data_IF_870258672193
#
_entry.id   IF_870258672193
#
_cell.length_a   1.000
_cell.length_b   1.000
_cell.length_c   1.000
_cell.angle_alpha   90.00
_cell.angle_beta   90.00
_cell.angle_gamma   90.00
#
_symmetry.space_group_name_H-M   'P 1'
#
loop_
_entity.id
_entity.type
_entity.pdbx_description
1 polymer ?
#
# COMPACT_ATOMS: atom_id res chain seq x y z
N UNK A 1 1.27 11.24 10.34
CA UNK A 1 1.28 11.68 8.41
C UNK A 1 2.05 12.80 8.48
N UNK A 2 0.57 13.99 9.13
CA UNK A 2 0.72 15.44 8.86
C UNK A 2 2.46 15.70 9.82
N UNK A 3 2.93 15.44 10.86
CA UNK A 3 3.88 16.11 11.24
C UNK A 3 4.99 15.38 10.62
N UNK A 4 5.00 14.29 10.19
CA UNK A 4 6.25 13.67 9.08
C UNK A 4 6.32 14.50 7.53
N UNK A 5 5.18 15.13 7.38
CA UNK A 5 5.68 15.85 6.08
C UNK A 5 5.73 17.66 6.88
N UNK A 6 5.78 18.01 7.83
CA UNK A 6 5.92 18.99 8.47
C UNK A 6 7.79 18.99 8.23
N UNK A 7 8.26 17.78 9.14
CA UNK A 7 9.66 17.58 9.80
C UNK A 7 10.65 18.08 8.41
N UNK A 8 9.51 16.55 6.81
CA UNK A 8 10.18 16.58 5.99
C UNK A 8 10.42 18.08 5.31
N UNK A 9 9.48 18.88 5.59
CA UNK A 9 9.49 19.75 5.26
C UNK A 9 10.72 21.27 5.35
N UNK A 10 10.46 20.89 6.51
CA UNK A 10 11.85 21.45 7.85
C UNK A 10 13.03 21.77 6.94
N UNK A 11 12.86 19.73 7.24
CA UNK A 11 14.63 19.35 7.09
C UNK A 11 14.94 20.29 5.09
N UNK A 12 13.93 20.05 4.28
CA UNK A 12 14.07 20.50 2.76
C UNK A 12 14.58 21.28 2.48
N UNK A 13 14.07 22.88 3.96
CA UNK A 13 14.41 24.20 3.25
C UNK A 13 16.02 24.26 4.34
N UNK A 14 15.85 24.05 5.12
CA UNK A 14 17.30 23.87 5.78
C UNK A 14 18.81 23.45 5.09
N UNK A 15 17.98 22.14 3.99
CA UNK A 15 19.03 21.54 3.07
C UNK A 15 19.30 22.26 2.23
N UNK A 16 18.33 23.07 1.79
CA UNK A 16 17.95 24.09 0.43
C UNK A 16 18.55 25.26 1.18
N UNK A 17 18.85 25.51 2.06
CA UNK A 17 20.23 27.10 2.66
C UNK A 17 21.19 26.75 2.89
N UNK A 18 21.09 25.38 3.25
CA UNK A 18 22.65 24.83 3.85
C UNK A 18 23.99 24.78 2.29
N UNK A 19 22.54 24.32 1.27
CA UNK A 19 23.46 24.31 -0.03
C UNK A 19 23.52 25.93 -1.02
N UNK A 20 22.55 26.62 -0.69
CA UNK A 20 22.53 28.09 -1.15
C UNK A 20 24.29 28.64 -0.80
N UNK A 21 24.18 28.66 1.27
CA UNK A 21 25.11 29.49 1.99
C UNK A 21 26.54 28.38 1.58
N UNK A 22 26.75 27.36 1.18
CA UNK A 22 28.18 26.55 0.89
C UNK A 22 28.16 26.78 -0.69
N UNK A 23 27.47 27.35 -1.60
CA UNK A 23 27.65 27.31 -2.90
C UNK A 23 28.05 28.90 -3.22
N UNK A 24 27.10 29.88 -2.10
CA UNK A 24 28.10 31.09 -2.45
C UNK A 24 29.21 31.46 -1.58
N UNK A 25 29.29 31.16 -0.61
CA UNK A 25 30.53 31.11 -0.01
C UNK A 25 31.85 30.53 -1.17
N UNK A 26 32.06 29.34 -1.64
CA UNK A 26 32.02 28.63 -2.68
C UNK A 26 32.82 29.70 -3.80
N UNK A 27 31.62 30.49 -4.31
CA UNK A 27 32.21 30.87 -5.59
C UNK A 27 32.75 32.83 -4.82
N UNK A 28 32.12 33.21 -4.14
CA UNK A 28 32.87 34.39 -3.16
C UNK A 28 34.51 34.06 -3.26
N UNK A 29 34.95 32.64 -2.75
CA UNK A 29 36.14 32.50 -2.56
C UNK A 29 36.60 32.03 -4.09
N UNK A 30 36.17 31.98 -5.04
CA UNK A 30 36.70 31.76 -6.24
C UNK A 30 37.02 32.80 -6.76
N UNK A 31 36.43 33.64 -6.88
CA UNK A 31 36.19 35.26 -7.66
C UNK A 31 37.35 35.99 -6.75
N UNK A 32 37.59 36.27 -5.19
CA UNK A 32 38.99 36.42 -4.54
C UNK A 32 40.28 35.51 -5.19
N UNK A 33 40.05 34.54 -5.55
CA UNK A 33 41.38 34.07 -5.89
C UNK A 33 41.60 34.67 -7.10
N UNK A 34 40.51 34.71 -8.88
CA UNK A 34 40.80 35.08 -9.56
C UNK A 34 41.20 36.55 -9.41
N UNK A 35 40.57 36.99 -8.59
CA UNK A 35 40.97 38.53 -8.70
C UNK A 35 42.58 38.62 -8.44
N UNK A 36 42.87 38.19 -7.18
CA UNK A 36 44.27 38.61 -7.09
C UNK A 36 45.69 37.84 -7.60
N UNK A 37 44.92 36.31 -8.32
CA UNK A 37 45.90 36.48 -9.56
C UNK A 37 45.72 37.31 -10.32
N UNK A 38 44.89 37.67 -11.15
CA UNK A 38 44.45 39.02 -12.18
C UNK A 38 45.61 40.87 -11.78
N UNK A 39 45.44 40.63 -10.56
CA UNK A 39 46.17 41.59 -10.08
C UNK A 39 47.63 41.66 -9.64
N UNK A 40 47.92 40.54 -8.91
CA UNK A 40 49.44 40.56 -8.69
C UNK A 40 49.97 39.77 -9.33
N UNK A 41 49.64 38.58 -10.14
CA UNK A 41 50.63 37.96 -11.10
C UNK A 41 50.36 38.00 -12.96
N UNK A 42 50.29 39.18 -13.37
CA UNK A 42 49.20 38.97 -14.87
C UNK A 42 50.87 39.59 -15.31
N UNK A 43 51.84 40.46 -15.06
CA UNK A 43 52.92 41.10 -15.96
C UNK A 43 53.94 39.64 -15.92
N UNK A 44 54.48 38.85 -14.97
CA UNK A 44 55.86 38.13 -15.56
C UNK A 44 55.95 37.48 -16.55
N UNK A 45 56.44 37.72 -17.11
CA UNK A 45 56.62 36.52 -18.72
C UNK A 45 56.78 35.32 -18.92
N UNK A 46 57.84 34.59 -17.36
CA UNK A 46 58.10 33.71 -17.18
C UNK A 46 57.21 32.46 -16.35
N UNK A 47 56.03 32.92 -15.99
CA UNK A 47 54.99 32.39 -15.70
C UNK A 47 53.43 32.26 -16.53
N UNK A 48 53.83 32.22 -17.46
CA UNK A 48 52.52 32.68 -18.77
C UNK A 48 51.41 31.47 -18.46
N UNK A 49 52.45 30.51 -18.86
CA UNK A 49 51.87 28.54 -19.17
C UNK A 49 51.63 28.47 -17.79
N UNK A 50 52.17 29.14 -16.42
CA UNK A 50 51.38 28.38 -15.31
C UNK A 50 50.30 29.41 -14.91
N UNK A 51 49.80 30.80 -15.52
CA UNK A 51 48.99 31.35 -15.17
C UNK A 51 47.51 30.49 -16.02
N UNK A 52 47.84 30.17 -17.34
CA UNK A 52 47.21 29.51 -18.21
C UNK A 52 46.48 28.35 -17.59
N UNK A 53 47.19 27.62 -17.13
CA UNK A 53 46.49 26.21 -16.54
C UNK A 53 46.06 26.41 -15.45
N UNK A 54 46.39 27.80 -14.27
CA UNK A 54 45.52 27.89 -13.03
C UNK A 54 44.31 28.65 -13.33
N UNK A 55 44.20 29.34 -14.71
CA UNK A 55 42.78 29.94 -15.16
C UNK A 55 42.32 28.57 -16.00
N UNK A 56 42.69 27.82 -16.38
CA UNK A 56 41.95 27.06 -16.62
C UNK A 56 41.41 25.87 -15.55
N UNK A 57 42.05 25.58 -14.63
CA UNK A 57 41.64 25.34 -13.51
C UNK A 57 40.75 25.85 -12.55
N UNK A 58 40.28 27.05 -12.38
CA UNK A 58 39.61 27.80 -11.97
C UNK A 58 38.23 27.84 -12.37
N UNK A 59 38.39 27.64 -14.11
CA UNK A 59 37.32 27.66 -14.80
C UNK A 59 36.72 26.29 -14.40
N UNK A 60 37.43 25.37 -14.61
CA UNK A 60 36.45 24.22 -14.69
C UNK A 60 36.11 23.67 -12.68
N UNK A 61 36.79 24.79 -11.81
CA UNK A 61 36.06 24.69 -10.69
C UNK A 61 34.81 24.91 -10.72
N UNK A 62 34.87 26.27 -10.98
CA UNK A 62 33.26 26.87 -11.40
C UNK A 62 32.34 26.01 -11.73
N UNK A 63 32.71 25.84 -12.73
CA UNK A 63 31.63 24.81 -13.07
C UNK A 63 31.70 23.03 -13.15
N UNK A 64 32.13 22.66 -12.10
CA UNK A 64 32.17 21.30 -10.93
C UNK A 64 30.95 22.16 -9.81
N UNK A 65 31.31 23.06 -9.31
CA UNK A 65 30.41 24.13 -8.10
C UNK A 65 29.01 24.40 -8.50
N UNK A 66 28.94 24.50 -9.88
CA UNK A 66 27.88 24.95 -10.49
C UNK A 66 27.19 23.63 -10.73
N UNK A 67 27.92 22.64 -10.90
CA UNK A 67 27.15 21.26 -10.96
C UNK A 67 26.66 20.54 -9.86
N UNK A 68 27.70 20.71 -8.63
CA UNK A 68 27.10 20.42 -7.61
C UNK A 68 26.12 21.16 -6.74
N UNK A 69 25.66 22.83 -7.21
CA UNK A 69 24.50 23.29 -6.54
C UNK A 69 23.26 22.47 -7.70
N UNK A 70 22.93 22.68 -8.68
CA UNK A 70 22.03 21.99 -9.25
C UNK A 70 21.38 20.56 -9.47
N UNK A 71 22.89 19.75 -8.76
CA UNK A 71 22.42 18.51 -9.12
C UNK A 71 21.78 18.32 -7.53
N UNK A 72 22.12 19.18 -6.56
CA UNK A 72 22.00 19.02 -4.94
C UNK A 72 20.62 19.78 -4.88
N UNK A 73 20.36 21.08 -6.14
CA UNK A 73 18.47 21.25 -5.71
C UNK A 73 17.67 20.62 -6.32
N UNK A 74 17.79 20.20 -7.86
CA UNK A 74 17.47 19.23 -8.48
C UNK A 74 16.54 17.79 -7.23
N UNK A 75 18.09 17.32 -6.47
CA UNK A 75 18.09 16.08 -5.94
C UNK A 75 16.51 16.51 -4.86
N UNK A 76 16.92 17.59 -3.61
CA UNK A 76 15.99 18.22 -2.78
C UNK A 76 14.91 18.05 -3.25
N UNK A 77 14.41 19.11 -4.17
CA UNK A 77 13.12 19.28 -5.05
C UNK A 77 12.38 17.71 -5.75
N UNK A 78 13.26 16.87 -5.95
CA UNK A 78 12.82 15.86 -6.28
C UNK A 78 12.22 14.63 -5.23
N UNK A 79 13.14 14.65 -4.27
CA UNK A 79 13.63 13.94 -2.98
C UNK A 79 11.54 14.41 -2.54
N UNK A 80 11.48 15.74 -2.30
CA UNK A 80 10.53 16.31 -1.53
C UNK A 80 9.09 15.99 -2.40
N UNK A 81 8.91 15.98 -3.96
CA UNK A 81 8.03 16.08 -4.19
C UNK A 81 7.77 14.51 -4.23
N UNK A 82 8.62 13.28 -4.26
CA UNK A 82 8.47 11.57 -4.27
C UNK A 82 7.94 11.69 -3.04
N UNK A 83 8.51 12.03 -1.73
CA UNK A 83 7.43 12.29 -0.37
C UNK A 83 6.65 12.31 -0.45
N UNK A 84 6.26 13.48 -0.91
CA UNK A 84 5.04 14.15 -0.38
C UNK A 84 3.89 13.16 -1.45
N UNK A 85 4.64 12.69 -2.57
CA UNK A 85 3.30 11.60 -3.13
C UNK A 85 2.96 10.27 -2.47
N UNK A 86 3.76 9.88 -1.62
CA UNK A 86 4.38 8.27 -1.02
C UNK A 86 3.14 8.66 0.04
N UNK A 87 3.20 10.02 0.78
CA UNK A 87 2.59 10.42 2.11
C UNK A 87 0.92 10.49 1.21
N UNK A 88 0.99 10.93 0.52
CA UNK A 88 -0.78 10.87 -0.06
C UNK A 88 -1.14 9.84 -0.68
N UNK A 89 -0.31 9.05 -1.23
CA UNK A 89 -0.39 7.47 -1.90
C UNK A 89 -0.78 6.60 -0.49
N UNK A 90 -0.16 6.65 0.89
CA UNK A 90 0.09 6.05 2.29
C UNK A 90 -1.54 6.23 2.54
N UNK A 91 -1.80 8.04 2.85
CA UNK A 91 -2.98 7.88 3.18
C UNK A 91 -4.52 7.07 2.45
N UNK A 92 -4.38 7.31 1.28
CA UNK A 92 -5.40 6.42 0.49
C UNK A 92 -5.59 4.83 0.81
N UNK A 93 -4.20 4.42 0.74
CA UNK A 93 -3.76 2.84 0.49
C UNK A 93 -4.52 2.30 2.09
N UNK A 94 -4.17 3.39 3.53
CA UNK A 94 -4.47 3.10 4.61
C UNK A 94 -6.44 3.31 4.90
N UNK A 95 -7.07 3.84 3.93
CA UNK A 95 -8.33 3.95 3.75
C UNK A 95 -8.67 2.82 2.82
N UNK A 96 -7.79 2.32 1.74
CA UNK A 96 -8.72 1.33 1.20
C UNK A 96 -8.39 -0.05 2.07
N UNK A 97 -7.22 -0.51 2.79
CA UNK A 97 -6.79 -1.25 3.09
C UNK A 97 -7.91 -1.53 4.30
N UNK A 98 -8.08 -0.63 5.36
CA UNK A 98 -9.45 -0.55 6.41
C UNK A 98 -10.15 -1.10 5.97
N UNK A 99 -10.97 -1.00 4.57
CA UNK A 99 -12.30 -1.22 4.02
C UNK A 99 -11.97 -2.77 4.08
N UNK A 100 -10.79 -3.16 3.25
CA UNK A 100 -10.64 -4.16 2.82
C UNK A 100 -10.80 -4.75 4.42
N UNK A 101 -10.35 -4.77 5.46
CA UNK A 101 -10.50 -5.45 6.97
C UNK A 101 -11.72 -5.16 7.15
N UNK A 102 -12.71 -4.32 6.86
CA UNK A 102 -14.02 -4.18 7.29
C UNK A 102 -14.98 -5.26 6.80
N UNK A 103 -14.31 -5.46 5.52
CA UNK A 103 -15.13 -6.47 5.15
C UNK A 103 -14.66 -8.06 4.97
N UNK A 104 -13.38 -8.62 6.07
CA UNK A 104 -13.14 -9.18 6.07
C UNK A 104 -12.44 -10.29 5.17
N UNK A 105 -11.81 -9.12 4.16
CA UNK A 105 -10.91 -9.52 3.25
C UNK A 105 -9.43 -9.15 3.65
N UNK A 106 -8.96 -10.58 3.84
CA UNK A 106 -7.31 -11.03 4.49
C UNK A 106 -6.34 -11.12 3.12
N UNK A 107 -6.92 -10.57 1.88
CA UNK A 107 -5.54 -10.53 0.87
C UNK A 107 -4.12 -10.36 0.82
N UNK A 108 -4.41 -8.79 1.32
CA UNK A 108 -3.56 -7.91 1.76
C UNK A 108 -2.89 -8.18 2.83
N UNK A 109 -3.77 -7.51 3.78
CA UNK A 109 -3.30 -7.63 5.51
C UNK A 109 -3.37 -9.20 6.03
N UNK A 110 -2.31 -9.97 6.52
CA UNK A 110 -2.75 -10.95 7.34
C UNK A 110 -3.81 -11.01 8.07
N UNK A 111 -4.36 -11.76 8.75
CA UNK A 111 -5.39 -12.27 9.69
C UNK A 111 -5.23 -11.79 11.16
N UNK A 112 -5.51 -11.13 11.79
CA UNK A 112 -5.07 -10.89 13.18
C UNK A 112 -4.95 -12.27 14.22
N UNK A 113 -5.49 -14.04 14.11
CA UNK A 113 -5.77 -14.72 14.48
C UNK A 113 -4.27 -15.00 14.22
N UNK A 114 -3.40 -14.56 13.10
CA UNK A 114 -1.77 -15.39 13.09
C UNK A 114 -0.77 -14.50 13.74
N UNK A 115 -1.18 -13.51 14.89
CA UNK A 115 -0.68 -12.75 15.07
C UNK A 115 -1.10 -12.95 17.04
N UNK A 116 -0.22 -12.51 17.87
CA UNK A 116 -0.30 -12.37 19.40
C UNK A 116 -0.80 -11.52 19.61
N UNK A 117 -1.87 -11.40 20.63
CA UNK A 117 -2.64 -9.83 21.11
C UNK A 117 -1.07 -8.77 21.25
N UNK A 118 -0.47 -9.41 22.60
CA UNK A 118 -0.20 -8.00 22.51
C UNK A 118 1.52 -7.67 21.43
N UNK A 119 1.63 -8.78 20.48
CA UNK A 119 2.21 -8.47 19.15
C UNK A 119 1.36 -6.75 18.61
N UNK A 120 0.20 -7.14 18.49
CA UNK A 120 -0.37 -6.05 17.75
C UNK A 120 -0.57 -5.15 18.95
N UNK A 121 -0.75 -5.13 20.25
CA UNK A 121 -0.78 -3.71 20.68
C UNK A 121 0.89 -3.27 20.82
N UNK A 122 1.79 -3.79 20.53
CA UNK A 122 2.97 -3.01 21.23
C UNK A 122 3.43 -2.77 18.86
N UNK A 123 2.77 -3.37 18.60
CA UNK A 123 2.59 -2.87 16.72
C UNK A 123 1.80 -1.35 16.80
N UNK A 124 0.96 -1.18 17.31
CA UNK A 124 -0.24 0.23 17.76
C UNK A 124 0.89 1.48 17.78
N UNK A 125 1.90 0.83 19.33
CA UNK A 125 2.18 2.07 19.91
C UNK A 125 3.11 2.53 19.49
N UNK A 126 3.89 1.30 18.78
CA UNK A 126 5.34 2.02 17.89
C UNK A 126 5.03 2.85 16.87
N UNK A 127 4.01 2.65 15.62
CA UNK A 127 3.63 2.86 14.35
C UNK A 127 3.55 4.48 13.98
N UNK A 128 3.34 4.95 15.00
CA UNK A 128 3.28 6.44 15.03
C UNK A 128 4.66 7.24 15.25
N UNK A 129 5.51 6.55 15.82
CA UNK A 129 6.86 6.72 15.78
C UNK A 129 7.82 6.19 14.64
N UNK A 130 7.49 4.99 14.35
CA UNK A 130 8.22 4.20 12.86
C UNK A 130 8.22 5.42 12.19
N UNK A 131 6.33 5.78 11.76
CA UNK A 131 6.07 6.32 10.41
C UNK A 131 6.94 7.26 10.37
N UNK A 132 7.03 8.07 11.43
CA UNK A 132 7.79 9.63 11.57
C UNK A 132 9.04 9.56 10.77
N UNK A 133 9.75 8.42 11.48
CA UNK A 133 11.53 8.46 11.54
C UNK A 133 11.69 7.46 10.09
N UNK A 134 11.05 6.66 9.79
CA UNK A 134 11.46 6.06 8.51
C UNK A 134 10.92 7.34 7.48
N UNK A 135 9.97 7.74 7.31
CA UNK A 135 10.16 9.24 6.24
C UNK A 135 10.61 10.22 6.53
N UNK A 136 11.14 10.67 7.78
CA UNK A 136 12.91 11.19 7.76
C UNK A 136 13.81 10.78 6.95
N UNK A 137 14.04 9.73 7.59
CA UNK A 137 15.35 8.47 6.99
C UNK A 137 15.34 8.12 5.61
N UNK A 138 13.92 7.66 4.99
CA UNK A 138 13.66 7.57 3.56
C UNK A 138 13.94 8.96 2.58
N UNK A 139 13.35 10.50 3.25
CA UNK A 139 14.07 11.34 2.68
C UNK A 139 14.87 11.88 2.51
N UNK A 140 16.26 11.47 3.59
CA UNK A 140 17.36 11.77 3.55
C UNK A 140 18.18 10.39 2.44
N UNK A 141 17.56 9.53 2.45
CA UNK A 141 18.53 8.14 1.72
C UNK A 141 18.34 8.58 -0.08
N UNK A 142 16.50 8.95 -0.14
CA UNK A 142 16.42 9.26 -1.74
C UNK A 142 17.14 10.67 -1.73
N UNK A 143 17.04 11.68 -1.08
CA UNK A 143 18.19 12.57 -1.28
C UNK A 143 19.52 12.39 -1.67
N UNK A 144 20.04 11.57 -1.10
CA UNK A 144 21.49 11.19 -1.37
C UNK A 144 21.59 10.73 -2.73
N UNK A 145 20.91 9.94 -2.97
CA UNK A 145 20.95 8.34 -4.00
C UNK A 145 20.62 9.21 -5.15
N UNK A 146 19.67 10.35 -4.98
CA UNK A 146 19.10 10.99 -5.86
C UNK A 146 20.20 12.42 -6.57
N UNK A 147 20.55 12.34 -5.24
CA UNK A 147 22.07 13.62 -5.54
C UNK A 147 22.99 13.00 -6.64
N UNK A 148 23.31 11.67 -6.30
CA UNK A 148 24.48 10.73 -6.81
C UNK A 148 23.84 10.45 -8.34
N UNK A 149 22.93 10.74 -8.58
CA UNK A 149 22.29 10.64 -10.17
C UNK A 149 21.96 11.73 -10.66
N UNK A 150 21.54 12.67 -10.49
CA UNK A 150 21.37 13.84 -10.99
C UNK A 150 23.01 14.60 -11.29
N UNK A 151 24.27 14.68 -10.36
CA UNK A 151 25.48 14.68 -10.30
C UNK A 151 26.28 13.82 -11.48
N UNK A 152 26.04 12.43 -11.39
CA UNK A 152 26.36 11.56 -12.23
C UNK A 152 25.72 11.62 -14.22
N UNK A 153 24.31 12.56 -14.04
CA UNK A 153 24.41 12.95 -15.03
C UNK A 153 24.47 14.10 -15.64
N UNK A 154 25.14 15.17 -14.92
CA UNK A 154 25.32 16.09 -15.15
C UNK A 154 26.89 16.46 -15.47
N UNK A 155 27.59 15.00 -14.87
CA UNK A 155 28.88 15.23 -15.19
C UNK A 155 29.06 14.74 -16.76
N UNK A 156 27.92 13.35 -16.84
CA UNK A 156 27.99 12.87 -18.13
C UNK A 156 27.26 14.74 -19.27
N UNK A 157 26.33 15.06 -18.92
CA UNK A 157 26.05 16.16 -19.73
C UNK A 157 27.40 17.29 -20.25
N UNK A 158 28.08 17.41 -18.99
CA UNK A 158 29.35 18.19 -19.23
C UNK A 158 30.46 17.68 -20.71
N UNK A 159 30.66 16.39 -19.99
CA UNK A 159 31.43 15.42 -21.14
C UNK A 159 31.04 15.50 -22.20
N UNK A 160 29.33 15.43 -22.84
CA UNK A 160 29.20 15.65 -23.56
C UNK A 160 29.36 16.73 -24.30
N UNK A 161 29.56 18.05 -23.76
CA UNK A 161 29.69 19.23 -24.50
C UNK A 161 31.04 19.58 -24.52
N UNK A 162 31.78 18.74 -23.58
CA UNK A 162 33.13 19.39 -24.16
C UNK A 162 33.58 17.85 -24.91
N UNK A 163 33.09 17.17 -25.69
CA UNK A 163 33.42 16.40 -26.62
C UNK A 163 34.38 15.22 -26.04
N UNK A 164 34.52 15.04 -24.90
CA UNK A 164 34.73 13.69 -24.55
C UNK A 164 34.59 12.66 -24.59
N UNK A 165 33.82 12.20 -25.25
CA UNK A 165 32.41 10.93 -25.61
C UNK A 165 32.81 9.90 -26.53
N UNK A 166 33.53 10.34 -27.56
CA UNK A 166 34.56 9.51 -28.46
C UNK A 166 34.60 8.04 -28.25
N UNK A 167 35.22 7.68 -26.94
CA UNK A 167 35.76 6.73 -26.29
C UNK A 167 33.87 6.11 -26.23
N UNK A 168 33.58 6.24 -25.71
CA UNK A 168 31.98 5.58 -25.04
C UNK A 168 31.07 5.85 -26.37
N UNK A 169 31.19 6.77 -27.26
CA UNK A 169 30.59 6.46 -28.68
C UNK A 169 31.18 5.23 -29.45
N UNK A 170 32.02 5.54 -29.58
CA UNK A 170 33.13 3.84 -30.18
C UNK A 170 32.34 2.25 -29.21
N UNK A 171 32.40 2.46 -28.14
CA UNK A 171 32.08 1.41 -27.64
C UNK A 171 30.64 1.03 -27.59
N UNK A 172 29.53 1.74 -27.86
CA UNK A 172 28.48 1.69 -27.62
C UNK A 172 28.28 1.53 -29.74
N UNK A 173 28.97 2.00 -30.42
CA UNK A 173 29.25 1.76 -31.75
C UNK A 173 29.64 -0.03 -32.07
N UNK A 174 30.79 -0.42 -31.32
CA UNK A 174 30.72 -1.78 -31.31
C UNK A 174 29.91 -2.85 -30.74
N UNK A 175 28.77 -2.30 -29.41
CA UNK A 175 27.78 -3.07 -28.49
C UNK A 175 26.89 -3.26 -29.21
N UNK A 176 25.92 -2.41 -30.08
CA UNK A 176 25.01 -2.36 -30.25
C UNK A 176 24.28 -3.41 -31.07
N UNK A 177 25.21 -3.94 -32.32
CA UNK A 177 24.64 -4.78 -33.35
C UNK A 177 24.13 -6.69 -32.09
N UNK A 178 25.00 -6.48 -30.99
CA UNK A 178 24.89 -7.42 -29.95
C UNK A 178 23.64 -7.59 -29.66
N UNK A 179 23.30 -6.62 -29.21
CA UNK A 179 22.07 -5.89 -28.46
C UNK A 179 20.94 -6.49 -29.17
N UNK A 180 21.06 -5.67 -30.80
CA UNK A 180 19.97 -5.89 -31.62
C UNK A 180 19.38 -7.40 -31.98
N UNK A 181 21.38 -7.91 -32.37
CA UNK A 181 20.71 -9.75 -32.97
C UNK A 181 20.27 -10.02 -31.41
N UNK A 182 20.34 -9.94 -29.66
CA UNK A 182 19.61 -10.13 -28.57
C UNK A 182 17.94 -9.76 -28.55
N UNK A 183 17.38 -8.57 -28.94
CA UNK A 183 16.04 -8.57 -29.50
C UNK A 183 15.47 -9.24 -30.42
N UNK A 184 15.95 -9.14 -31.54
CA UNK A 184 15.49 -9.84 -32.64
C UNK A 184 15.57 -11.51 -32.27
N UNK A 185 15.93 -12.34 -31.36
CA UNK A 185 16.20 -13.44 -30.58
C UNK A 185 15.05 -13.71 -30.20
N UNK A 186 15.25 -12.45 -28.94
CA UNK A 186 13.93 -12.88 -27.97
C UNK A 186 11.91 -12.64 -29.05
N UNK A 187 11.92 -11.68 -30.30
CA UNK A 187 11.00 -11.82 -30.70
C UNK A 187 11.02 -12.93 -31.91
N UNK A 188 11.50 -13.29 -32.33
CA UNK A 188 11.68 -14.55 -32.80
C UNK A 188 11.18 -15.72 -32.07
N UNK A 189 11.39 -15.93 -30.56
CA UNK A 189 11.16 -16.75 -29.88
C UNK A 189 9.57 -16.92 -29.32
N UNK A 190 9.21 -15.23 -29.33
CA UNK A 190 7.63 -15.29 -28.88
C UNK A 190 6.48 -15.30 -30.29
N UNK A 191 7.11 -14.88 -31.64
CA UNK A 191 6.65 -15.30 -32.87
C UNK A 191 6.51 -17.15 -32.52
N UNK A 192 7.54 -17.41 -33.01
CA UNK A 192 7.31 -19.30 -32.80
C UNK A 192 6.72 -19.92 -31.76
N UNK A 193 6.76 -19.98 -30.69
CA UNK A 193 6.05 -19.93 -29.67
C UNK A 193 4.44 -19.60 -29.38
N UNK A 194 4.05 -18.58 -30.58
CA UNK A 194 2.43 -18.33 -31.07
C UNK A 194 1.63 -18.94 -31.98
N UNK A 195 2.72 -18.85 -33.02
CA UNK A 195 2.29 -19.24 -34.34
C UNK A 195 2.88 -21.18 -34.86
N UNK A 196 3.65 -21.19 -33.89
CA UNK A 196 4.64 -23.04 -34.35
C UNK A 196 4.54 -24.00 -33.37
N UNK A 197 4.74 -23.20 -32.36
CA UNK A 197 4.72 -24.08 -30.96
C UNK A 197 3.31 -24.81 -29.85
N UNK A 198 2.19 -23.54 -30.06
CA UNK A 198 1.00 -23.28 -29.01
C UNK A 198 -0.23 -23.85 -29.91
N UNK A 199 -0.75 -24.27 -29.15
CA UNK A 199 -2.36 -24.65 -30.23
C UNK A 199 -3.23 -23.52 -29.23
N UNK A 200 -3.82 -23.19 -30.69
CA UNK A 200 -4.93 -22.22 -30.56
C UNK A 200 -4.59 -20.96 -30.30
N UNK A 201 -3.85 -20.42 -31.07
CA UNK A 201 -3.15 -18.48 -31.05
C UNK A 201 -2.73 -18.51 -29.51
N UNK A 202 -1.82 -19.19 -28.87
CA UNK A 202 -1.59 -19.36 -27.62
C UNK A 202 -2.40 -19.12 -26.37
N UNK A 203 -3.86 -19.22 -26.24
CA UNK A 203 -4.98 -19.32 -25.34
C UNK A 203 -4.50 -20.53 -24.20
N UNK A 204 -3.94 -21.70 -24.91
CA UNK A 204 -4.18 -22.81 -23.71
C UNK A 204 -2.60 -23.52 -23.98
N UNK A 205 -1.65 -23.67 -22.81
CA UNK A 205 -0.89 -24.38 -22.71
C UNK A 205 -0.69 -25.66 -23.51
N UNK A 206 -0.49 -26.09 -24.44
CA UNK A 206 -0.81 -26.96 -25.26
C UNK A 206 0.32 -26.62 -26.58
N UNK A 207 1.10 -27.81 -26.46
CA UNK A 207 2.51 -27.91 -27.34
C UNK A 207 1.62 -28.81 -28.68
N UNK A 208 1.51 -28.12 -30.25
CA UNK A 208 1.46 -29.37 -31.18
C UNK A 208 2.48 -29.37 -31.78
N UNK A 209 3.01 -28.86 -31.91
CA UNK A 209 4.63 -29.47 -32.91
C UNK A 209 5.73 -29.26 -31.44
N UNK A 210 5.96 -30.46 -30.86
CA UNK A 210 6.33 -30.89 -29.59
C UNK A 210 7.95 -31.16 -30.02
N UNK A 211 8.34 -31.58 -30.88
CA UNK A 211 9.38 -32.11 -31.57
C UNK A 211 10.48 -31.07 -32.26
N UNK A 212 9.59 -30.08 -32.55
CA UNK A 212 10.53 -28.77 -33.04
C UNK A 212 10.34 -28.01 -32.07
N UNK A 213 9.79 -27.67 -31.24
CA UNK A 213 10.01 -27.17 -30.00
C UNK A 213 10.92 -27.50 -28.78
N UNK A 214 11.38 -28.83 -28.76
CA UNK A 214 12.68 -29.00 -28.13
C UNK A 214 13.98 -29.34 -28.98
N UNK A 215 14.09 -29.41 -30.44
CA UNK A 215 15.22 -28.75 -31.07
C UNK A 215 15.73 -26.92 -31.19
N UNK A 216 14.35 -26.50 -31.29
CA UNK A 216 14.50 -24.72 -31.24
C UNK A 216 15.16 -24.49 -29.70
N UNK A 217 14.41 -24.99 -28.49
CA UNK A 217 14.66 -24.87 -27.23
C UNK A 217 16.28 -25.32 -26.98
N UNK A 218 16.94 -26.43 -27.63
CA UNK A 218 18.30 -26.65 -27.43
C UNK A 218 19.66 -25.89 -28.27
N UNK A 219 19.16 -25.06 -29.44
CA UNK A 219 19.53 -24.52 -30.23
C UNK A 219 19.81 -22.75 -29.34
N UNK A 220 18.72 -22.28 -28.80
CA UNK A 220 18.19 -20.80 -28.19
C UNK A 220 18.87 -21.64 -27.11
N UNK A 221 19.33 -22.21 -26.16
CA UNK A 221 19.84 -22.49 -24.78
C UNK A 221 21.17 -21.81 -24.45
N UNK A 222 21.96 -22.04 -25.35
CA UNK A 222 23.29 -20.70 -24.95
C UNK A 222 23.08 -19.71 -25.32
N UNK A 223 22.14 -18.91 -25.81
CA UNK A 223 21.29 -17.41 -26.55
C UNK A 223 20.73 -17.28 -25.06
N UNK A 224 20.01 -17.94 -24.38
CA UNK A 224 19.43 -17.72 -23.25
C UNK A 224 19.92 -17.80 -22.26
N UNK A 225 21.28 -18.37 -21.90
CA UNK A 225 22.31 -18.05 -20.82
C UNK A 225 23.04 -16.64 -20.91
N UNK A 226 22.63 -15.72 -21.95
CA UNK A 226 23.40 -14.08 -22.30
C UNK A 226 22.36 -13.51 -21.57
N UNK A 227 20.97 -13.56 -22.05
CA UNK A 227 19.83 -12.81 -21.78
C UNK A 227 19.39 -13.28 -20.17
N UNK A 228 19.86 -14.43 -19.69
CA UNK A 228 20.10 -14.72 -18.14
C UNK A 228 20.60 -13.97 -17.22
N UNK A 229 21.97 -14.00 -17.55
CA UNK A 229 23.16 -12.59 -17.21
C UNK A 229 21.96 -11.39 -17.11
N UNK A 230 21.66 -10.63 -18.12
CA UNK A 230 21.13 -9.70 -17.98
C UNK A 230 20.11 -9.26 -17.35
N UNK A 231 19.05 -11.05 -17.58
CA UNK A 231 18.07 -10.43 -16.86
C UNK A 231 18.20 -10.52 -15.33
N UNK A 232 19.17 -11.41 -14.67
CA UNK A 232 19.85 -11.17 -13.40
C UNK A 232 20.05 -9.79 -13.24
N UNK A 233 20.83 -8.96 -13.87
CA UNK A 233 21.26 -7.77 -13.44
C UNK A 233 20.29 -6.95 -13.79
N UNK A 234 19.23 -6.80 -14.61
CA UNK A 234 17.89 -5.99 -14.64
C UNK A 234 17.08 -6.55 -13.54
N UNK A 235 17.21 -7.68 -12.79
CA UNK A 235 16.23 -8.10 -11.92
C UNK A 235 16.80 -6.78 -10.72
N UNK A 236 18.38 -6.71 -10.32
CA UNK A 236 18.72 -6.02 -9.28
C UNK A 236 18.28 -4.99 -9.33
N UNK A 237 18.69 -4.01 -10.75
CA UNK A 237 17.86 -2.71 -10.72
C UNK A 237 16.67 -2.34 -10.65
N UNK A 238 15.68 -3.02 -10.44
CA UNK A 238 14.59 -3.22 -10.43
C UNK A 238 14.07 -3.14 -9.20
N UNK A 239 14.37 -3.63 -8.46
CA UNK A 239 14.68 -4.53 -6.77
C UNK A 239 15.21 -3.23 -6.03
N UNK A 240 16.02 -2.67 -6.76
CA UNK A 240 17.04 -1.42 -5.91
C UNK A 240 16.02 -0.06 -6.31
N UNK A 241 15.42 0.13 -7.39
CA UNK A 241 14.46 1.34 -7.68
C UNK A 241 13.28 1.12 -6.73
N UNK A 242 12.75 0.15 -6.92
CA UNK A 242 11.70 -0.09 -5.80
C UNK A 242 11.61 -0.35 -4.75
N UNK A 243 12.97 -0.98 -3.95
CA UNK A 243 13.31 -0.61 -2.51
C UNK A 243 13.04 0.66 -2.20
N UNK A 244 14.04 1.54 -3.42
CA UNK A 244 13.93 3.40 -2.88
C UNK A 244 12.72 3.64 -3.38
N UNK A 245 11.64 3.55 -3.69
CA UNK A 245 10.43 4.24 -3.62
C UNK A 245 9.47 3.36 -2.63
N UNK A 246 9.69 2.52 -2.09
CA UNK A 246 8.66 1.59 -0.84
C UNK A 246 9.91 1.93 0.71
N UNK A 247 11.40 2.01 0.21
CA UNK A 247 11.34 2.68 2.54
C UNK A 247 11.15 3.58 2.90
N UNK A 248 10.51 4.47 2.13
CA UNK A 248 9.73 5.88 3.65
C UNK A 248 8.43 5.11 3.44
N UNK A 249 7.84 4.30 3.17
CA UNK A 249 6.62 3.44 3.63
C UNK A 249 6.48 2.62 4.03
N UNK A 250 5.18 2.47 5.30
CA UNK A 250 5.41 1.35 6.20
C UNK A 250 4.03 0.32 5.98
N UNK A 251 3.11 0.48 5.18
CA UNK A 251 1.90 -0.06 4.31
C UNK A 251 2.05 -1.14 3.41
N UNK A 252 3.21 -0.82 2.86
CA UNK A 252 4.11 -2.62 2.08
C UNK A 252 5.71 -3.10 2.89
N UNK A 253 5.54 -3.94 2.51
CA UNK A 253 7.07 -4.65 3.23
C UNK A 253 7.53 -4.62 1.90
N UNK A 254 9.06 -4.21 2.26
CA UNK A 254 10.38 -4.49 1.65
C UNK A 254 10.66 -6.08 1.39
N UNK A 255 10.13 -6.82 2.06
CA UNK A 255 10.80 -8.52 2.26
C UNK A 255 9.88 -8.70 1.21
N UNK A 256 10.03 -10.40 0.70
CA UNK A 256 9.26 -10.94 0.11
C UNK A 256 8.40 -11.43 0.88
N UNK A 257 7.26 -12.01 0.48
CA UNK A 257 6.19 -12.77 1.05
C UNK A 257 6.49 -13.62 2.40
N UNK A 258 7.14 -14.37 2.07
CA UNK A 258 7.38 -15.44 3.11
C UNK A 258 8.36 -14.47 4.48
N UNK A 259 9.04 -13.40 4.02
CA UNK A 259 9.68 -13.01 5.12
C UNK A 259 8.98 -11.09 5.74
N UNK A 260 8.05 -11.13 5.37
CA UNK A 260 7.23 -9.46 5.36
C UNK A 260 7.83 -9.71 7.33
N UNK A 261 7.21 -10.83 7.69
CA UNK A 261 7.47 -10.72 9.57
C UNK A 261 8.84 -10.17 10.06
N UNK A 262 9.74 -10.35 9.35
CA UNK A 262 11.06 -9.64 9.57
C UNK A 262 10.99 -7.76 9.12
N UNK A 263 10.32 -7.66 8.45
CA UNK A 263 10.06 -6.24 8.27
C UNK A 263 9.22 -5.24 9.81
N UNK A 264 10.39 -4.62 10.52
CA UNK A 264 9.78 -4.08 11.73
C UNK A 264 8.51 -2.82 11.46
N UNK A 265 8.75 -2.36 10.35
CA UNK A 265 8.02 -1.32 9.75
C UNK A 265 6.76 -1.66 9.08
N UNK A 266 7.03 -2.80 8.68
CA UNK A 266 5.40 -3.02 8.24
C UNK A 266 4.80 -3.84 9.43
N UNK A 267 5.44 -4.67 10.36
CA UNK A 267 4.58 -5.42 11.66
C UNK A 267 3.88 -4.44 12.46
N UNK A 268 4.59 -3.11 12.47
CA UNK A 268 4.04 -2.19 13.18
C UNK A 268 2.76 -1.52 12.14
N UNK A 269 2.48 -1.50 11.20
CA UNK A 269 1.84 -1.10 10.69
C UNK A 269 0.26 -1.93 10.60
N UNK A 270 0.72 -3.34 10.47
CA UNK A 270 -0.57 -4.71 10.57
C UNK A 270 -1.16 -4.35 12.22
N UNK A 271 0.01 -3.98 13.38
CA UNK A 271 -0.57 -3.66 14.81
C UNK A 271 -1.52 -2.87 14.70
N UNK A 272 -1.12 -1.71 13.97
CA UNK A 272 -1.87 -0.23 14.30
C UNK A 272 -3.37 -0.61 13.02
N UNK A 273 -3.01 -1.55 12.28
CA UNK A 273 -5.01 -1.25 10.95
C UNK A 273 -5.37 -2.46 12.10
N UNK A 274 -4.73 -3.46 12.45
CA UNK A 274 -5.85 -4.52 13.21
C UNK A 274 -6.46 -3.52 14.62
N UNK A 275 -4.95 -3.38 15.15
CA UNK A 275 -6.17 -2.53 16.47
C UNK A 275 -7.20 -1.59 16.25
N UNK A 276 -6.71 -0.62 15.16
CA UNK A 276 -8.11 0.09 14.48
C UNK A 276 -9.41 -0.46 14.01
N UNK A 277 -9.35 -1.62 13.34
CA UNK A 277 -10.26 -2.12 13.16
C UNK A 277 -11.45 -2.96 14.14
N UNK A 278 -10.62 -3.64 15.19
CA UNK A 278 -11.04 -3.85 16.55
C UNK A 278 -12.01 -3.24 17.34
N UNK A 279 -11.29 -1.93 17.53
CA UNK A 279 -11.83 -0.77 18.39
C UNK A 279 -12.80 0.11 17.42
N UNK A 280 -12.59 0.15 16.28
CA UNK A 280 -13.50 1.40 15.47
C UNK A 280 -14.05 1.02 14.28
N UNK A 281 -14.99 -0.39 14.36
CA UNK A 281 -15.71 -1.22 13.67
C UNK A 281 -17.06 -0.20 13.61
N UNK A 282 -17.30 0.09 12.12
CA UNK A 282 -18.49 0.93 12.21
C UNK A 282 -19.48 0.08 12.72
N UNK A 283 -20.00 -0.83 11.93
CA UNK A 283 -21.17 -1.48 11.99
C UNK A 283 -21.21 -1.46 13.34
N UNK A 284 -20.58 -1.62 14.17
CA UNK A 284 -20.50 -2.26 15.60
C UNK A 284 -20.82 -1.29 16.32
N UNK A 285 -20.03 -0.42 16.23
CA UNK A 285 -19.99 1.30 16.89
C UNK A 285 -21.88 2.13 16.41
N UNK A 286 -22.37 1.67 15.56
CA UNK A 286 -23.81 2.12 15.40
C UNK A 286 -24.67 0.95 15.52
N UNK A 287 -24.08 -0.13 15.77
CA UNK A 287 -25.41 -1.01 16.43
C UNK A 287 -25.25 -0.64 18.13
N UNK A 288 -24.30 -0.33 18.70
CA UNK A 288 -24.29 0.41 19.95
C UNK A 288 -24.90 1.36 20.32
N UNK A 289 -24.62 1.96 18.96
CA UNK A 289 -25.30 3.75 19.41
C UNK A 289 -26.86 3.44 19.03
N UNK A 290 -27.51 2.87 18.28
CA UNK A 290 -28.65 2.28 17.84
C UNK A 290 -29.38 2.01 19.19
N UNK A 291 -28.64 0.86 19.83
CA UNK A 291 -28.92 0.43 20.99
C UNK A 291 -29.23 1.25 22.05
N UNK A 292 -28.31 2.02 22.40
CA UNK A 292 -28.02 3.15 23.43
C UNK A 292 -29.29 4.09 23.31
N UNK A 293 -29.26 4.62 22.23
CA UNK A 293 -30.93 5.70 22.28
C UNK A 293 -31.82 4.78 21.96
N UNK A 294 -32.27 3.69 21.50
CA UNK A 294 -33.37 2.74 21.77
C UNK A 294 -33.89 2.50 23.92
N UNK A 295 -32.38 2.31 24.57
CA UNK A 295 -33.00 1.91 25.67
C UNK A 295 -32.97 3.42 26.73
N UNK A 296 -32.59 4.45 26.18
CA UNK A 296 -32.93 6.15 26.38
C UNK A 296 -34.24 6.42 26.09
N UNK A 297 -34.70 6.51 24.96
CA UNK A 297 -36.66 6.79 24.63
C UNK A 297 -37.13 5.69 25.47
N UNK A 298 -36.89 4.40 25.59
CA UNK A 298 -37.87 3.80 26.73
C UNK A 298 -37.98 4.07 28.27
N UNK A 299 -36.76 4.50 28.86
CA UNK A 299 -36.48 5.31 29.84
C UNK A 299 -37.41 6.10 30.00
N UNK A 300 -37.25 7.00 28.96
CA UNK A 300 -38.47 8.40 28.61
C UNK A 300 -39.34 8.14 28.91
N UNK A 301 -40.09 7.48 28.10
CA UNK A 301 -41.51 6.77 27.78
C UNK A 301 -41.69 6.24 29.47
N UNK A 302 -40.93 5.46 30.35
CA UNK A 302 -40.90 4.74 31.25
C UNK A 302 -41.00 5.67 32.59
N UNK A 303 -40.80 6.98 32.94
CA UNK A 303 -40.68 7.86 33.52
C UNK A 303 -42.13 8.76 33.02
N UNK A 304 -42.26 9.00 31.62
CA UNK A 304 -43.62 9.73 31.61
C UNK A 304 -45.09 8.92 31.59
N UNK A 305 -44.64 7.65 31.24
CA UNK A 305 -46.10 6.77 32.04
C UNK A 305 -46.21 6.86 33.51
N UNK A 306 -45.27 6.85 34.26
CA UNK A 306 -45.16 7.08 35.75
C UNK A 306 -46.24 8.34 36.04
N UNK A 307 -46.08 9.34 35.62
CA UNK A 307 -46.49 10.45 36.13
C UNK A 307 -47.75 10.73 35.50
N UNK A 308 -48.28 10.33 34.59
CA UNK A 308 -49.15 10.08 34.39
C UNK A 308 -50.48 8.95 35.04
N UNK A 309 -49.84 8.50 35.90
CA UNK A 309 -50.47 7.78 36.24
C UNK A 309 -50.62 8.04 37.64
N UNK A 310 -49.95 8.98 38.45
CA UNK A 310 -50.46 9.86 39.80
C UNK A 310 -51.08 11.21 39.31
N UNK A 311 -52.21 11.24 39.27
CA UNK A 311 -52.68 12.49 39.45
C UNK A 311 -52.74 13.54 39.83
N UNK A 312 -51.35 14.31 39.52
CA UNK A 312 -50.95 15.91 39.66
C UNK A 312 -50.94 16.58 38.36
N UNK A 313 -51.57 17.84 38.70
CA UNK A 313 -51.19 18.71 37.32
C UNK A 313 -49.49 19.32 37.86
N UNK A 314 -48.46 19.05 37.05
CA UNK A 314 -47.34 19.54 37.38
C UNK A 314 -47.23 20.55 36.13
N UNK A 315 -47.81 22.12 37.15
CA UNK A 315 -47.46 23.06 36.71
C UNK A 315 -46.28 23.41 36.87
N UNK A 316 -45.40 23.26 35.67
CA UNK A 316 -43.75 23.78 35.39
C UNK A 316 -43.58 25.05 34.59
N UNK A 317 -43.46 26.15 35.33
CA UNK A 317 -43.54 27.64 34.84
C UNK A 317 -42.34 27.26 33.87
N UNK A 318 -41.95 27.90 33.02
CA UNK A 318 -40.67 28.22 31.88
C UNK A 318 -41.91 29.32 30.55
N UNK A 319 -41.46 30.49 30.99
CA UNK A 319 -42.29 31.54 30.00
C UNK A 319 -41.70 30.88 28.60
N UNK A 320 -42.52 30.83 27.62
CA UNK A 320 -42.39 31.48 25.76
C UNK A 320 -43.60 30.53 25.77
N UNK A 321 -44.48 31.47 25.11
CA UNK A 321 -45.45 30.82 23.95
C UNK A 321 -45.46 29.91 22.69
N UNK A 322 -46.11 28.72 23.37
CA UNK A 322 -46.77 28.32 22.29
C UNK A 322 -46.66 26.74 22.51
N UNK A 323 -48.94 26.50 22.43
CA UNK A 323 -49.36 25.75 22.74
C UNK A 323 -49.32 24.51 22.10
N UNK A 324 -48.37 23.90 22.10
CA UNK A 324 -48.83 22.43 21.22
C UNK A 324 -49.35 21.49 22.21
N UNK A 325 -50.51 21.23 21.23
CA UNK A 325 -51.85 20.14 22.69
C UNK A 325 -51.32 19.33 22.03
N UNK A 326 -50.96 18.24 22.64
CA UNK A 326 -50.35 17.03 22.60
C UNK A 326 -51.49 16.11 22.93
N UNK A 327 -52.18 15.42 22.09
CA UNK A 327 -53.28 14.19 21.78
C UNK A 327 -53.04 13.35 22.46
N UNK A 328 -52.99 12.60 23.72
CA UNK A 328 -53.03 11.25 23.71
C UNK A 328 -53.12 10.47 22.98
N UNK A 329 -52.40 10.26 22.07
CA UNK A 329 -52.70 8.81 21.06
C UNK A 329 -52.90 7.44 21.59
N UNK A 330 -53.69 7.12 21.73
CA UNK A 330 -53.58 5.96 22.38
C UNK A 330 -52.94 4.49 21.13
N UNK A 331 -51.63 4.43 22.34
CA UNK A 331 -50.41 3.81 21.98
C UNK A 331 -51.35 2.38 21.08
N UNK A 332 -51.53 1.94 20.22
CA UNK A 332 -52.37 0.49 20.12
C UNK A 332 -50.67 -0.32 20.67
N UNK A 333 -50.81 -1.16 21.73
CA UNK A 333 -49.67 -2.24 22.01
C UNK A 333 -49.28 -3.17 20.58
N UNK A 334 -48.74 -2.73 19.39
CA UNK A 334 -48.68 -3.12 18.73
C UNK A 334 -47.51 -4.58 19.46
N UNK A 335 -48.16 -5.71 19.38
CA UNK A 335 -47.50 -7.52 19.61
C UNK A 335 -45.82 -6.97 18.95
N UNK A 336 -44.81 -6.44 19.28
CA UNK A 336 -43.61 -6.40 18.74
C UNK A 336 -43.41 -7.63 18.69
N UNK A 337 -43.59 -8.75 19.74
CA UNK A 337 -42.95 -10.11 19.66
C UNK A 337 -43.12 -10.77 18.06
N UNK A 338 -44.65 -10.13 17.71
CA UNK A 338 -45.18 -11.16 16.51
C UNK A 338 -44.37 -10.45 15.00
N UNK A 339 -44.13 -9.18 15.43
CA UNK A 339 -43.33 -7.99 14.23
C UNK A 339 -41.62 -8.32 13.75
N UNK A 340 -41.28 -8.76 15.28
CA UNK A 340 -40.05 -9.46 15.11
C UNK A 340 -39.58 -11.07 14.63
N UNK A 341 -40.72 -11.95 14.84
CA UNK A 341 -40.68 -13.27 14.14
C UNK A 341 -41.26 -12.96 13.04
N UNK A 342 -42.06 -12.12 12.29
CA UNK A 342 -41.92 -12.07 10.75
C UNK A 342 -40.89 -11.63 10.24
N UNK A 343 -40.11 -10.53 11.10
CA UNK A 343 -39.35 -9.77 10.11
C UNK A 343 -37.64 -10.85 10.20
N UNK A 344 -37.53 -11.65 11.18
CA UNK A 344 -36.90 -13.18 11.47
C UNK A 344 -36.82 -13.63 9.98
N UNK A 345 -38.37 -14.34 10.04
CA UNK A 345 -38.81 -15.10 8.82
C UNK A 345 -38.78 -14.55 7.54
N UNK A 346 -38.76 -13.43 7.36
CA UNK A 346 -38.32 -12.68 5.97
C UNK A 346 -36.81 -13.00 5.85
N UNK A 347 -36.75 -12.47 7.09
CA UNK A 347 -34.30 -12.62 6.17
C UNK A 347 -34.30 -14.01 6.35
N UNK A 348 -34.50 -14.72 6.85
CA UNK A 348 -34.12 -16.31 6.39
C UNK A 348 -34.60 -16.48 5.38
N UNK A 349 -35.95 -16.40 4.84
CA UNK A 349 -36.51 -16.77 3.49
C UNK A 349 -35.22 -16.00 2.42
N UNK A 350 -34.96 -15.13 2.63
CA UNK A 350 -34.17 -14.30 1.55
C UNK A 350 -32.59 -14.92 1.17
N UNK A 351 -32.51 -14.99 2.78
CA UNK A 351 -30.73 -15.40 2.69
C UNK A 351 -30.84 -16.68 3.67
N UNK A 352 -31.10 -17.73 2.71
CA UNK A 352 -30.68 -18.94 2.50
C UNK A 352 -29.55 -19.50 3.78
N UNK A 353 -27.92 -18.81 2.84
CA UNK A 353 -26.81 -19.13 3.72
C UNK A 353 -26.93 -19.45 4.72
N UNK A 354 -28.22 -18.30 5.15
CA UNK A 354 -27.55 -18.05 6.90
C UNK A 354 -28.31 -18.62 7.84
N UNK A 355 -29.42 -19.33 7.23
CA UNK A 355 -30.18 -20.53 8.09
C UNK A 355 -29.14 -21.10 8.66
N UNK A 356 -28.04 -21.81 8.34
CA UNK A 356 -27.59 -23.17 8.40
C UNK A 356 -26.16 -22.74 9.44
N UNK A 357 -26.47 -21.00 9.69
CA UNK A 357 -25.47 -21.21 11.04
C UNK A 357 -26.42 -20.58 11.90
N UNK A 358 -27.80 -20.39 11.94
CA UNK A 358 -28.61 -20.16 13.03
C UNK A 358 -28.45 -21.47 13.86
N UNK A 359 -28.51 -20.99 15.52
CA UNK A 359 -28.62 -21.77 16.57
C UNK A 359 -29.55 -22.88 16.71
N UNK A 360 -30.91 -23.03 16.34
CA UNK A 360 -31.92 -23.78 15.91
C UNK A 360 -31.30 -24.64 14.85
N UNK A 361 -30.84 -24.60 13.59
CA UNK A 361 -30.20 -25.46 12.95
C UNK A 361 -28.70 -25.85 12.95
N UNK A 362 -27.75 -25.94 13.78
CA UNK A 362 -26.89 -26.21 13.98
C UNK A 362 -27.14 -27.43 15.53
N UNK A 363 -28.25 -27.56 16.11
CA UNK A 363 -28.85 -27.94 17.36
C UNK A 363 -29.65 -29.14 16.53
N UNK A 364 -30.39 -28.77 15.48
CA UNK A 364 -30.79 -29.61 14.68
C UNK A 364 -30.43 -31.07 13.92
N UNK A 365 -29.04 -30.39 13.29
CA UNK A 365 -28.07 -31.02 12.93
C UNK A 365 -27.02 -31.73 14.17
N UNK A 366 -26.55 -31.30 15.11
CA UNK A 366 -26.27 -31.97 16.26
C UNK A 366 -26.83 -33.12 16.62
N UNK A 367 -28.33 -33.33 16.70
CA UNK A 367 -29.12 -33.93 16.97
C UNK A 367 -29.36 -35.21 16.06
N UNK A 368 -29.43 -34.66 14.90
CA UNK A 368 -29.45 -35.84 13.68
C UNK A 368 -28.16 -36.87 13.79
N UNK A 369 -26.66 -35.88 14.20
CA UNK A 369 -25.76 -36.95 14.27
C UNK A 369 -25.63 -37.45 14.97
N UNK A 370 -26.12 -37.57 16.29
CA UNK A 370 -26.56 -38.20 17.85
C UNK A 370 -27.77 -39.67 17.19
N UNK A 371 -28.38 -38.68 16.92
CA UNK A 371 -29.35 -40.07 16.48
C UNK A 371 -28.97 -40.90 14.75
N UNK A 372 -27.97 -41.29 14.97
CA UNK A 372 -27.20 -41.54 13.50
C UNK A 372 -28.20 -41.64 11.72
N UNK A 373 -28.90 -40.61 11.83
CA UNK A 373 -29.63 -39.65 10.90
C UNK A 373 -28.33 -39.80 9.19
N UNK A 374 -28.86 -39.93 8.37
CA UNK A 374 -28.00 -40.02 7.32
C UNK A 374 -28.17 -38.61 6.57
N UNK A 375 -27.69 -37.38 6.78
CA UNK A 375 -27.87 -36.30 6.21
C UNK A 375 -27.42 -36.23 4.64
N UNK A 376 -28.39 -35.66 3.86
CA UNK A 376 -28.04 -35.98 2.33
C UNK A 376 -26.85 -35.20 2.09
N UNK A 377 -25.70 -35.92 1.33
CA UNK A 377 -25.18 -34.87 0.68
C UNK A 377 -25.07 -34.28 -0.35
N UNK A 378 -24.86 -33.07 -0.49
CA UNK A 378 -25.44 -31.99 -1.89
C UNK A 378 -23.96 -31.10 -1.73
N UNK A 379 -24.08 -31.17 -3.17
CA UNK A 379 -22.54 -29.86 -3.45
C UNK A 379 -23.22 -28.51 -3.22
N UNK A 380 -24.56 -28.45 -2.90
CA UNK A 380 -24.97 -27.24 -2.56
C UNK A 380 -25.34 -27.11 -0.41
N UNK A 381 -25.41 -26.05 -0.10
CA UNK A 381 -25.28 -26.34 1.46
C UNK A 381 -26.92 -26.62 1.58
N UNK A 382 -27.38 -27.40 2.44
CA UNK A 382 -28.86 -27.97 2.48
C UNK A 382 -29.66 -27.09 3.54
N UNK A 383 -30.16 -26.74 2.77
CA UNK A 383 -31.19 -25.05 3.39
C UNK A 383 -32.55 -25.25 4.31
N UNK A 384 -32.60 -26.98 3.75
CA UNK A 384 -34.41 -26.98 4.77
C UNK A 384 -33.97 -28.80 4.66
N UNK A 385 -33.77 -28.97 6.35
CA UNK A 385 -33.81 -30.24 7.39
C UNK A 385 -34.58 -30.48 8.09
N UNK A 386 -35.28 -31.47 7.85
CA UNK A 386 -36.83 -31.84 8.95
C UNK A 386 -36.10 -32.99 9.23
N UNK A 387 -36.12 -33.61 10.54
CA UNK A 387 -36.02 -34.35 11.53
C UNK A 387 -36.60 -35.63 10.79
N UNK A 388 -37.65 -34.92 10.98
CA UNK A 388 -39.47 -36.34 11.28
C UNK A 388 -39.17 -36.80 9.98
N UNK A 389 -39.09 -36.14 8.59
CA UNK A 389 -38.79 -37.01 7.36
C UNK A 389 -37.45 -37.98 7.35
N UNK A 390 -36.30 -37.29 7.78
CA UNK A 390 -34.99 -37.91 8.12
C UNK A 390 -35.50 -39.29 8.91
N UNK A 391 -35.99 -39.48 9.82
CA UNK A 391 -36.12 -40.31 10.78
C UNK A 391 -37.38 -41.46 10.15
N UNK A 392 -38.65 -41.14 9.16
CA UNK A 392 -39.51 -41.87 8.71
C UNK A 392 -38.45 -42.43 7.46
N UNK A 393 -37.63 -41.97 6.63
CA UNK A 393 -36.81 -42.74 5.73
C UNK A 393 -35.90 -43.29 6.87
N UNK A 394 -35.25 -43.65 7.50
CA UNK A 394 -34.60 -44.40 8.49
C UNK A 394 -35.46 -45.77 9.06
N UNK A 395 -36.85 -45.15 9.35
CA UNK A 395 -37.85 -46.27 9.86
C UNK A 395 -38.69 -47.25 8.28
N UNK A 396 -38.55 -46.43 7.44
CA UNK A 396 -37.87 -47.13 5.98
C UNK A 396 -37.10 -48.08 5.46
N UNK A 397 -35.94 -47.89 5.60
CA UNK A 397 -34.95 -48.26 5.41
C UNK A 397 -34.79 -49.89 6.13
N UNK A 398 -34.92 -49.20 7.67
CA UNK A 398 -35.19 -50.85 8.48
C UNK A 398 -36.00 -51.65 8.75
N UNK A 399 -37.47 -51.06 7.69
CA UNK A 399 -37.99 -52.07 7.60
C UNK A 399 -37.65 -53.88 6.50
N UNK A 400 -37.94 -54.31 7.06
CA UNK A 400 -37.59 -55.83 6.22
C UNK A 400 -37.81 -56.17 4.83
#
# INVERSE_FOLDING_TARGET
>A
MFVGGCVVYILAVEFLFLAFTFTKSSHEGLEYIENELNTNWKEDANWKDAFDTLKLILDVLHHIIDLVYYSLLVAIALSCAMTLVNILHMGTSFRNNLFMLYRGDYTYIPEASKFSAQGLCVGNMKFAGFQVAYLIWGFMIITIILFIICFSMGVFILSLIFGYIDWLVNKVLQVWPGVLIGIALVIIQKILTRFVFLQGNAQHLLLDNRRFYFITTYFMFFYNIFLGIVSCFMRIIKSVAVGILLLARLDSSLMPRKFERFDPGFSAYIGYIQMEMAQTHPVVLVFIQLLYTLSRERKSIGVMTMSTNESDIILMSSESETLQVVIPMKKVVRNRSAQFNWLVIYTLLQNPSVRMYRKGFIQLKRKAEKEGLKIPISDKPITDFDLVKLQEEMERENKP
#
